data_IF_267844437585
#
_entry.id   IF_267844437585
#
_cell.length_a   1.000
_cell.length_b   1.000
_cell.length_c   1.000
_cell.angle_alpha   90.00
_cell.angle_beta   90.00
_cell.angle_gamma   90.00
#
_symmetry.space_group_name_H-M   'P 1'
#
loop_
_entity.id
_entity.type
_entity.pdbx_description
1 polymer ?
#
# COMPACT_ATOMS: atom_id res chain seq x y z
N UNK A 1 -7.50 -16.97 17.90
CA UNK A 1 -6.51 -16.22 18.75
C UNK A 1 -5.57 -14.92 17.59
N UNK A 2 -6.46 -13.55 18.25
CA UNK A 2 -6.36 -12.73 17.38
C UNK A 2 -4.61 -12.57 17.95
N UNK A 3 -4.03 -12.65 17.48
CA UNK A 3 -2.31 -11.87 17.70
C UNK A 3 -2.56 -10.66 17.31
N UNK A 4 -1.80 -9.44 18.18
CA UNK A 4 -1.54 -8.28 18.31
C UNK A 4 -1.17 -7.74 16.87
N UNK A 5 -0.93 -7.29 16.05
CA UNK A 5 -0.20 -6.92 15.03
C UNK A 5 0.92 -6.49 15.12
N UNK A 6 1.83 -7.27 14.38
CA UNK A 6 3.20 -6.96 13.76
C UNK A 6 3.79 -5.98 13.33
N UNK A 7 4.56 -5.07 14.16
CA UNK A 7 5.32 -3.64 13.48
C UNK A 7 6.62 -3.78 13.57
N UNK A 8 7.69 -3.77 12.59
CA UNK A 8 8.89 -3.28 12.34
C UNK A 8 9.12 -1.84 12.08
N UNK A 9 9.51 -1.80 13.52
CA UNK A 9 10.04 -0.09 13.84
C UNK A 9 11.68 -0.13 13.05
N UNK A 10 12.30 0.64 12.23
CA UNK A 10 13.22 1.03 11.56
C UNK A 10 13.62 2.41 12.27
N UNK A 11 14.34 2.01 13.86
CA UNK A 11 13.95 3.72 14.00
C UNK A 11 15.95 3.97 14.79
N UNK A 12 16.40 5.28 14.35
CA UNK A 12 18.25 5.59 14.99
C UNK A 12 18.05 5.18 16.61
N UNK A 13 19.41 5.05 17.11
CA UNK A 13 19.73 6.22 18.11
C UNK A 13 20.06 7.39 18.04
N UNK A 14 18.43 7.85 19.03
CA UNK A 14 19.30 9.44 18.87
C UNK A 14 18.65 9.93 20.90
N UNK A 15 20.48 10.15 21.18
CA UNK A 15 20.39 10.66 22.45
C UNK A 15 19.05 11.91 22.94
N UNK A 16 17.89 11.65 24.11
CA UNK A 16 17.01 12.55 24.27
C UNK A 16 15.88 12.68 23.60
N UNK A 17 16.27 11.51 22.76
CA UNK A 17 14.70 11.71 21.88
C UNK A 17 13.59 10.58 22.38
N UNK A 18 11.98 10.63 22.75
CA UNK A 18 11.44 9.22 22.64
C UNK A 18 11.29 8.87 21.55
N UNK A 19 11.43 7.14 21.74
CA UNK A 19 11.56 6.24 20.74
C UNK A 19 9.62 5.59 20.43
N UNK A 20 9.30 5.62 19.24
CA UNK A 20 7.96 5.25 18.99
C UNK A 20 7.45 3.95 19.24
N UNK A 21 8.43 3.56 19.82
CA UNK A 21 8.42 2.10 20.25
C UNK A 21 7.42 2.49 21.25
N UNK A 22 7.54 2.75 22.29
CA UNK A 22 6.38 3.07 23.65
C UNK A 22 5.02 3.44 23.25
N UNK A 23 5.10 4.51 21.61
CA UNK A 23 3.40 4.26 21.33
C UNK A 23 2.78 3.93 20.84
N UNK A 24 3.41 3.01 19.99
CA UNK A 24 3.01 1.68 19.64
C UNK A 24 2.63 0.21 20.15
N UNK A 25 3.98 0.39 21.58
CA UNK A 25 3.33 -0.37 22.49
C UNK A 25 2.20 -0.62 23.19
N UNK A 26 1.85 0.93 23.77
CA UNK A 26 1.09 1.01 24.58
C UNK A 26 -0.72 1.45 23.98
N UNK A 27 -0.32 1.59 22.40
CA UNK A 27 -1.75 1.01 21.56
C UNK A 27 -2.04 -0.53 21.46
N UNK A 28 -0.74 -1.48 21.74
CA UNK A 28 -1.39 -2.78 21.71
C UNK A 28 -0.76 -3.30 20.52
N UNK A 29 0.38 -3.02 20.26
CA UNK A 29 0.97 -3.49 18.50
C UNK A 29 2.63 -4.06 19.13
N UNK A 30 2.29 -5.37 18.72
CA UNK A 30 3.78 -6.18 19.00
C UNK A 30 5.05 -5.38 18.53
N UNK A 31 6.30 -4.88 18.54
CA UNK A 31 7.23 -4.02 18.07
C UNK A 31 8.62 -5.18 18.22
N UNK A 32 9.24 -4.80 17.04
CA UNK A 32 10.30 -5.32 16.73
C UNK A 32 11.61 -3.99 15.97
N UNK A 33 12.38 -3.69 17.06
CA UNK A 33 13.06 -2.21 16.68
C UNK A 33 14.33 -2.89 15.85
N UNK A 34 14.42 -2.02 14.74
CA UNK A 34 15.85 -2.52 14.27
C UNK A 34 16.89 -1.21 14.18
N UNK A 35 18.32 -0.64 13.84
CA UNK A 35 18.66 0.71 14.24
C UNK A 35 18.70 0.82 12.77
N UNK A 36 18.94 0.15 11.70
CA UNK A 36 19.29 0.60 10.31
C UNK A 36 18.52 -0.27 9.33
N UNK A 37 18.24 0.41 8.18
CA UNK A 37 17.12 -0.34 6.74
C UNK A 37 17.69 -1.33 6.29
N UNK A 38 19.54 -1.94 6.76
CA UNK A 38 19.93 -2.68 5.95
C UNK A 38 19.72 -4.32 7.74
N UNK A 39 19.87 -3.65 8.83
CA UNK A 39 18.96 -4.41 9.87
C UNK A 39 17.58 -4.96 9.36
N UNK A 40 16.93 -4.34 8.91
CA UNK A 40 15.62 -4.11 8.55
C UNK A 40 14.91 -5.22 7.16
N UNK A 41 16.12 -5.09 6.33
CA UNK A 41 15.88 -5.65 5.26
C UNK A 41 16.58 -7.32 6.05
N UNK A 42 17.82 -7.75 6.36
CA UNK A 42 17.90 -8.69 6.51
C UNK A 42 16.93 -9.32 7.98
N UNK A 43 16.14 -8.54 8.52
CA UNK A 43 15.53 -9.23 9.37
C UNK A 43 13.84 -9.85 8.84
N UNK A 44 13.80 -9.02 7.65
CA UNK A 44 12.27 -9.48 6.80
C UNK A 44 12.35 -10.47 6.21
N UNK A 45 13.94 -10.61 5.83
CA UNK A 45 14.24 -12.16 4.78
C UNK A 45 13.70 -13.44 5.60
N UNK A 46 13.63 -13.24 7.09
CA UNK A 46 13.26 -14.62 7.68
C UNK A 46 12.14 -14.64 8.60
N UNK A 47 11.53 -13.64 8.64
CA UNK A 47 10.49 -12.98 9.65
C UNK A 47 9.55 -12.18 8.89
N UNK A 48 8.19 -12.03 9.45
CA UNK A 48 7.02 -11.62 9.11
C UNK A 48 6.17 -10.21 9.58
N UNK A 49 6.20 -8.84 9.27
CA UNK A 49 5.74 -8.10 10.20
C UNK A 49 4.28 -7.48 9.07
N UNK A 50 3.27 -7.00 9.35
CA UNK A 50 2.17 -6.31 8.92
C UNK A 50 2.02 -4.84 9.12
N UNK A 51 3.13 -4.20 9.32
CA UNK A 51 3.44 -2.56 8.81
C UNK A 51 5.32 -2.44 9.02
N UNK A 52 5.51 -1.85 8.33
CA UNK A 52 7.00 -0.72 8.62
C UNK A 52 6.55 0.76 9.13
N UNK A 53 7.54 0.74 10.31
CA UNK A 53 7.35 2.55 10.36
C UNK A 53 9.14 2.46 10.68
N UNK A 54 9.25 3.44 9.46
CA UNK A 54 10.11 4.14 8.83
C UNK A 54 10.97 4.86 9.76
N UNK A 55 11.33 5.74 10.87
CA UNK A 55 11.81 6.62 11.16
C UNK A 55 13.02 7.60 10.62
N UNK A 56 12.92 7.95 9.52
CA UNK A 56 13.97 8.64 8.47
C UNK A 56 14.73 9.61 9.80
N UNK A 57 14.01 10.42 10.60
CA UNK A 57 14.18 11.50 11.03
C UNK A 57 15.29 11.32 12.34
N UNK A 58 15.35 10.02 12.63
CA UNK A 58 16.59 9.59 13.59
C UNK A 58 17.78 8.96 12.87
N UNK A 59 17.92 8.85 11.29
CA UNK A 59 19.12 8.60 10.92
C UNK A 59 20.00 9.98 10.04
N UNK A 60 20.89 9.07 9.86
CA UNK A 60 21.78 10.30 9.18
C UNK A 60 21.23 10.81 8.06
N UNK A 61 20.51 10.05 7.08
CA UNK A 61 20.11 10.63 5.91
C UNK A 61 18.19 10.30 5.99
N UNK A 62 17.68 10.81 5.03
CA UNK A 62 16.47 10.98 4.87
C UNK A 62 15.94 9.90 4.71
N UNK A 63 16.87 8.43 4.38
CA UNK A 63 15.80 7.09 4.19
C UNK A 63 15.50 6.48 3.46
N UNK A 64 15.60 7.62 2.30
CA UNK A 64 15.21 7.63 0.80
C UNK A 64 14.94 5.73 0.28
N UNK A 65 16.21 5.85 -0.05
CA UNK A 65 17.50 4.75 -0.58
C UNK A 65 16.63 3.49 0.20
N UNK A 66 17.00 3.30 1.66
CA UNK A 66 16.66 2.35 2.19
C UNK A 66 14.84 1.76 2.10
N UNK A 67 14.10 2.43 1.99
CA UNK A 67 12.92 2.41 2.20
C UNK A 67 12.29 2.16 1.16
N UNK A 68 12.75 2.24 -0.58
CA UNK A 68 12.99 2.08 -1.58
C UNK A 68 13.42 0.32 -1.91
N UNK A 69 14.42 0.00 -0.83
CA UNK A 69 14.73 -1.39 -0.74
C UNK A 69 13.98 -2.09 -0.45
N UNK A 70 13.21 -1.47 1.04
CA UNK A 70 12.14 -2.40 1.93
C UNK A 70 10.61 -2.14 1.19
N UNK A 71 10.36 -1.31 0.13
CA UNK A 71 9.43 -1.49 -0.43
C UNK A 71 9.61 -2.56 -1.60
N UNK A 72 10.62 -3.12 -2.17
CA UNK A 72 11.01 -3.86 -2.86
C UNK A 72 10.64 -5.17 -2.76
N UNK A 73 11.49 -5.67 -1.35
CA UNK A 73 11.46 -6.96 -0.59
C UNK A 73 10.41 -7.27 0.22
N UNK A 74 8.99 -5.76 0.50
CA UNK A 74 7.96 -6.37 1.43
C UNK A 74 7.04 -5.26 0.49
N UNK A 75 6.66 -6.05 -0.74
CA UNK A 75 5.86 -5.45 -1.61
C UNK A 75 4.45 -4.99 -1.30
N UNK A 76 3.89 -5.93 -0.34
CA UNK A 76 2.84 -6.17 -0.06
C UNK A 76 2.58 -5.00 1.63
N UNK A 77 3.83 -5.08 2.08
CA UNK A 77 3.82 -4.17 3.46
C UNK A 77 3.83 -3.18 3.51
N UNK A 78 2.80 -2.32 4.36
CA UNK A 78 2.71 -0.99 4.61
C UNK A 78 3.53 -0.66 5.09
N UNK A 79 4.35 0.59 4.34
CA UNK A 79 5.65 1.55 5.22
C UNK A 79 4.90 2.76 5.50
N UNK A 80 5.14 3.32 6.98
CA UNK A 80 4.61 4.73 7.34
C UNK A 80 5.97 4.86 7.31
N UNK A 81 6.63 6.21 6.73
CA UNK A 81 7.85 7.44 6.73
C UNK A 81 7.59 8.31 7.36
N UNK A 82 8.61 8.14 8.45
CA UNK A 82 8.85 9.49 9.41
C UNK A 82 10.23 10.71 8.80
N UNK A 83 9.81 11.58 8.76
CA UNK A 83 11.03 13.02 8.77
C UNK A 83 11.06 13.66 9.46
N UNK A 84 11.98 14.43 9.39
CA UNK A 84 11.94 15.81 10.18
C UNK A 84 11.45 16.92 9.79
N UNK A 85 11.41 18.37 10.65
CA UNK A 85 10.82 19.51 10.31
C UNK A 85 11.01 19.90 8.91
N UNK A 86 10.78 20.41 8.13
CA UNK A 86 11.54 21.06 6.99
C UNK A 86 12.33 20.63 5.90
N UNK A 87 11.93 18.70 5.73
CA UNK A 87 12.21 18.52 4.92
C UNK A 87 11.17 17.77 3.68
N UNK A 88 12.42 18.17 2.42
CA UNK A 88 10.95 17.67 1.18
C UNK A 88 10.49 16.56 1.48
N UNK A 89 9.40 16.52 0.89
CA UNK A 89 8.53 14.98 1.05
C UNK A 89 9.22 14.17 -0.57
N UNK A 90 10.41 13.29 0.20
CA UNK A 90 10.28 12.55 -0.86
C UNK A 90 9.56 11.51 -1.42
N UNK A 91 8.66 11.71 -2.32
CA UNK A 91 7.82 10.66 -2.91
C UNK A 91 8.67 8.88 -3.66
N UNK A 92 9.90 9.53 -3.58
CA UNK A 92 10.69 8.21 -3.96
C UNK A 92 10.84 7.09 -3.25
N UNK A 93 10.79 7.37 -1.90
CA UNK A 93 10.61 6.57 -0.79
C UNK A 93 9.45 5.47 -0.89
N UNK A 94 8.29 5.59 -1.91
CA UNK A 94 7.22 5.20 -1.95
C UNK A 94 6.81 4.34 -0.77
N UNK A 95 6.70 5.10 0.26
CA UNK A 95 5.92 4.75 1.43
C UNK A 95 4.30 4.95 1.11
N UNK A 96 3.89 4.18 2.32
CA UNK A 96 2.19 4.42 1.72
C UNK A 96 1.48 5.87 2.85
N UNK A 97 2.33 6.24 3.43
CA UNK A 97 1.90 7.53 4.65
C UNK A 97 3.45 8.13 5.04
N UNK A 98 3.27 9.33 4.78
CA UNK A 98 4.29 10.17 5.35
C UNK A 98 4.07 10.99 6.56
N UNK A 99 5.26 10.99 7.37
CA UNK A 99 4.59 11.86 8.63
C UNK A 99 5.97 12.88 8.81
N UNK A 100 5.86 14.31 9.53
CA UNK A 100 6.43 15.33 9.60
C UNK A 100 6.25 15.61 11.04
N UNK A 101 7.78 15.27 11.65
CA UNK A 101 8.14 15.33 12.67
C UNK A 101 7.83 16.88 13.19
N UNK A 102 7.18 17.73 14.22
CA UNK A 102 7.11 16.67 15.32
C UNK A 102 5.38 16.24 15.05
N UNK A 103 5.03 14.90 15.42
CA UNK A 103 3.63 14.61 15.29
C UNK A 103 3.17 14.05 16.84
N UNK A 104 1.97 14.29 17.08
CA UNK A 104 0.98 13.70 18.36
C UNK A 104 1.57 12.23 18.01
N UNK A 105 1.27 11.25 19.42
CA UNK A 105 1.06 9.57 19.47
C UNK A 105 -0.30 9.34 18.69
N UNK A 106 -1.22 9.99 18.90
CA UNK A 106 -2.81 10.00 18.40
C UNK A 106 -2.65 9.86 16.83
N UNK A 107 -1.32 11.06 16.41
CA UNK A 107 -1.65 10.82 14.53
C UNK A 107 -1.01 9.52 14.20
N UNK A 108 0.44 9.06 14.71
CA UNK A 108 0.66 8.38 14.56
C UNK A 108 0.08 6.94 14.23
N UNK A 109 -0.96 6.33 15.49
CA UNK A 109 -1.51 5.41 16.10
C UNK A 109 -2.83 5.50 14.93
N UNK A 110 -3.33 6.43 14.48
CA UNK A 110 -4.32 6.63 13.87
C UNK A 110 -3.92 6.28 12.13
N UNK A 111 -2.68 7.00 12.31
CA UNK A 111 -2.09 6.18 10.58
C UNK A 111 -1.74 4.72 10.52
N UNK A 112 -1.42 4.42 12.02
CA UNK A 112 -1.05 2.83 11.65
C UNK A 112 -2.23 1.98 11.69
N UNK A 113 -3.24 2.69 12.39
CA UNK A 113 -4.70 1.62 12.06
C UNK A 113 -5.27 1.75 10.84
N UNK A 114 -5.42 3.01 10.57
CA UNK A 114 -5.39 3.22 8.69
C UNK A 114 -5.05 2.34 7.88
N UNK A 115 -3.74 1.53 8.08
CA UNK A 115 -2.98 0.92 7.15
C UNK A 115 -2.82 -0.40 7.89
N UNK A 116 -3.22 -1.35 8.70
CA UNK A 116 -3.47 -2.47 9.24
C UNK A 116 -4.79 -2.51 8.79
N UNK A 117 -5.29 -3.85 8.86
CA UNK A 117 -6.43 -4.51 7.92
C UNK A 117 -7.43 -4.27 9.70
N UNK A 118 -8.97 -3.89 9.05
CA UNK A 118 -9.58 -3.50 9.89
C UNK A 118 -10.63 -4.87 10.04
N UNK A 119 -11.51 -4.63 11.18
CA UNK A 119 -12.26 -5.81 11.31
C UNK A 119 -12.85 -6.28 10.39
N UNK A 120 -12.47 -7.59 9.92
CA UNK A 120 -13.41 -8.53 8.73
C UNK A 120 -14.41 -8.70 8.80
N UNK A 121 -15.16 -8.49 9.99
CA UNK A 121 -16.29 -8.84 10.00
C UNK A 121 -17.51 -8.20 9.37
N UNK A 122 -17.63 -6.86 8.55
CA UNK A 122 -17.72 -6.73 7.64
C UNK A 122 -17.37 -6.08 6.13
N UNK A 123 -16.54 -7.07 5.85
CA UNK A 123 -15.61 -7.51 4.62
C UNK A 123 -17.03 -6.92 3.22
N UNK A 124 -16.57 -5.94 2.79
CA UNK A 124 -16.88 -5.55 1.42
C UNK A 124 -16.39 -6.23 0.13
N UNK A 125 -17.16 -7.16 -0.41
CA UNK A 125 -16.29 -7.80 -2.08
C UNK A 125 -16.93 -6.81 -2.93
N UNK A 126 -15.73 -6.88 -4.08
CA UNK A 126 -16.01 -6.36 -5.17
C UNK A 126 -15.57 -7.91 -6.10
N UNK A 127 -16.35 -7.83 -6.73
CA UNK A 127 -15.95 -9.30 -8.00
C UNK A 127 -16.16 -8.62 -9.43
N UNK A 128 -15.28 -8.69 -10.47
CA UNK A 128 -15.65 -9.21 -11.83
C UNK A 128 -14.53 -9.83 -12.79
N UNK A 129 -15.41 -10.93 -13.31
CA UNK A 129 -14.51 -11.87 -14.08
C UNK A 129 -13.67 -12.56 -13.33
N UNK A 130 -12.52 -12.76 -13.38
CA UNK A 130 -11.86 -13.78 -12.60
C UNK A 130 -11.23 -12.98 -11.30
N UNK A 131 -11.47 -11.74 -11.05
CA UNK A 131 -10.96 -10.76 -9.84
C UNK A 131 -11.98 -11.09 -8.67
N UNK A 132 -11.78 -11.01 -7.68
CA UNK A 132 -12.54 -10.77 -6.61
C UNK A 132 -11.83 -10.42 -5.39
N UNK A 133 -12.32 -8.78 -4.99
CA UNK A 133 -11.01 -7.92 -4.00
C UNK A 133 -12.31 -8.35 -2.76
N UNK A 134 -11.75 -8.44 -2.18
CA UNK A 134 -11.59 -8.00 -0.71
C UNK A 134 -11.50 -7.14 0.25
N UNK A 135 -12.15 -5.79 0.34
CA UNK A 135 -11.86 -4.38 0.50
C UNK A 135 -10.99 -3.98 1.56
N UNK A 136 -11.65 -4.63 2.87
CA UNK A 136 -11.09 -4.43 4.37
C UNK A 136 -9.88 -5.13 5.27
N UNK A 137 -10.15 -6.42 4.15
CA UNK A 137 -9.10 -7.32 4.46
C UNK A 137 -8.10 -6.78 3.62
N UNK A 138 -7.99 -6.48 2.41
CA UNK A 138 -6.87 -5.50 1.48
C UNK A 138 -6.57 -6.94 0.63
N UNK A 139 -7.25 -7.48 -0.10
CA UNK A 139 -6.50 -8.71 -0.59
C UNK A 139 -7.45 -8.99 -1.74
N UNK A 140 -6.81 -9.70 -2.73
CA UNK A 140 -7.09 -9.90 -3.97
C UNK A 140 -7.07 -11.70 -4.33
N UNK A 141 -8.11 -12.32 -4.87
CA UNK A 141 -8.35 -13.94 -5.21
C UNK A 141 -8.13 -13.91 -6.55
N UNK A 142 -7.41 -14.26 -7.19
CA UNK A 142 -7.65 -14.53 -8.87
C UNK A 142 -7.29 -16.18 -9.15
N UNK A 143 -8.82 -15.70 -9.82
CA UNK A 143 -9.06 -17.30 -10.24
C UNK A 143 -7.97 -18.11 -10.84
N UNK A 144 -7.40 -19.19 -10.42
CA UNK A 144 -6.49 -20.10 -10.64
C UNK A 144 -4.66 -19.36 -10.83
N UNK A 145 -4.90 -18.51 -9.83
CA UNK A 145 -3.61 -17.93 -9.14
C UNK A 145 -3.14 -18.16 -7.20
N UNK A 146 -4.90 -17.74 -6.61
CA UNK A 146 -5.02 -17.71 -5.17
C UNK A 146 -5.17 -16.49 -4.93
N UNK A 147 -5.19 -16.04 -3.55
CA UNK A 147 -4.59 -15.04 -2.73
C UNK A 147 -3.76 -14.35 -2.66
N UNK A 148 -3.45 -12.74 -3.13
CA UNK A 148 -2.57 -12.00 -2.94
C UNK A 148 -2.75 -11.09 -1.60
N UNK A 149 -2.24 -10.60 -0.52
CA UNK A 149 -2.16 -9.27 0.32
C UNK A 149 -1.83 -8.16 -0.77
N UNK A 150 -2.38 -6.97 -0.77
CA UNK A 150 -2.74 -5.65 -0.76
C UNK A 150 -1.83 -4.21 -0.07
N UNK A 151 -1.29 -3.64 -0.11
CA UNK A 151 -1.24 -2.21 0.41
C UNK A 151 -2.76 -1.22 0.03
N UNK A 152 -2.85 -0.59 1.07
CA UNK A 152 -4.00 0.46 0.56
C UNK A 152 -3.82 1.22 -0.31
N UNK A 153 -2.95 1.40 -0.74
CA UNK A 153 -3.15 2.13 -2.57
C UNK A 153 -3.64 0.76 -3.40
N UNK A 154 -2.59 -0.01 -3.37
CA UNK A 154 -3.18 -1.25 -4.05
C UNK A 154 -4.42 -1.64 -4.33
N UNK A 155 -5.25 -2.15 -3.12
CA UNK A 155 -6.01 -1.67 -2.99
C UNK A 155 -7.80 -0.66 -3.53
N UNK A 156 -6.83 -0.09 -3.51
CA UNK A 156 -7.69 1.12 -3.84
C UNK A 156 -7.25 1.56 -5.27
N UNK A 157 -6.55 0.87 -5.57
CA UNK A 157 -5.87 1.58 -7.75
C UNK A 157 -6.92 0.04 -8.06
N UNK A 158 -6.52 -1.14 -7.33
CA UNK A 158 -6.95 -2.37 -7.84
C UNK A 158 -8.71 -2.27 -8.14
N UNK A 159 -9.37 -1.55 -7.02
CA UNK A 159 -11.07 -1.36 -6.98
C UNK A 159 -11.26 -0.41 -7.73
N UNK A 160 -10.43 0.77 -7.99
CA UNK A 160 -11.06 1.41 -9.65
C UNK A 160 -11.30 1.12 -10.27
N UNK A 161 -10.16 -0.12 -10.56
CA UNK A 161 -10.17 -1.44 -12.27
C UNK A 161 -11.53 -1.86 -12.23
N UNK A 162 -11.42 -2.66 -10.95
CA UNK A 162 -12.14 -3.29 -11.09
C UNK A 162 -14.13 -2.82 -10.92
N UNK A 163 -14.43 -1.69 -10.42
CA UNK A 163 -15.12 -0.91 -10.75
C UNK A 163 -16.04 -0.37 -12.13
N UNK A 164 -14.71 -0.01 -13.05
CA UNK A 164 -14.47 0.47 -13.84
C UNK A 164 -13.96 -0.50 -15.12
N UNK A 165 -14.58 -1.84 -15.36
CA UNK A 165 -13.70 -2.50 -15.97
C UNK A 165 -14.36 -2.20 -17.61
N UNK A 166 -13.45 -2.64 -18.25
CA UNK A 166 -13.11 -2.73 -19.55
C UNK A 166 -13.14 -1.10 -19.86
N UNK A 167 -12.97 0.14 -18.94
CA UNK A 167 -12.94 1.66 -19.22
C UNK A 167 -11.83 1.75 -19.24
N UNK A 168 -11.38 2.84 -19.78
CA UNK A 168 -10.11 3.73 -19.89
C UNK A 168 -10.44 4.45 -18.91
N UNK A 169 -9.09 4.05 -17.83
CA UNK A 169 -8.95 5.10 -17.35
C UNK A 169 -7.74 5.81 -16.71
N UNK A 170 -7.37 7.12 -17.31
CA UNK A 170 -6.94 8.19 -17.62
C UNK A 170 -5.59 8.42 -16.42
N UNK A 171 -4.63 8.70 -16.41
CA UNK A 171 -2.99 8.59 -15.51
C UNK A 171 -3.65 9.79 -14.21
N UNK A 172 -4.13 10.86 -15.04
CA UNK A 172 -4.68 11.88 -13.94
C UNK A 172 -5.47 11.87 -12.73
N UNK A 173 -6.71 10.82 -12.98
CA UNK A 173 -7.81 10.02 -12.67
C UNK A 173 -7.43 9.38 -11.62
N UNK A 174 -7.03 8.34 -12.39
CA UNK A 174 -6.02 7.39 -11.25
C UNK A 174 -5.39 8.08 -9.90
N UNK A 175 -4.19 9.14 -10.43
CA UNK A 175 -3.48 9.87 -9.70
C UNK A 175 -4.12 10.68 -8.38
N UNK A 176 -5.55 11.14 -8.70
CA UNK A 176 -6.27 12.21 -7.95
C UNK A 176 -6.71 11.31 -7.09
N UNK A 177 -7.76 10.13 -7.47
CA UNK A 177 -8.44 9.11 -6.63
C UNK A 177 -7.57 8.19 -5.62
N UNK A 178 -6.69 7.73 -6.42
CA UNK A 178 -5.48 6.85 -5.35
C UNK A 178 -4.33 7.80 -4.51
N UNK A 179 -3.89 8.74 -4.42
CA UNK A 179 -3.10 9.52 -4.55
C UNK A 179 -3.68 11.34 -3.67
N UNK A 180 -4.68 11.13 -4.03
CA UNK A 180 -5.58 12.67 -3.71
C UNK A 180 -4.41 13.85 -4.13
N UNK A 181 -4.08 13.90 -5.40
CA UNK A 181 -3.18 14.66 -6.56
C UNK A 181 -3.57 15.10 -7.42
N UNK A 182 -3.93 16.18 -7.77
CA UNK A 182 -3.80 16.70 -9.31
C UNK A 182 -2.36 16.56 -10.06
N UNK A 183 -0.94 16.59 -9.10
CA UNK A 183 -0.20 16.58 -10.45
C UNK A 183 0.69 15.61 -10.97
N UNK A 184 0.37 15.82 -11.66
CA UNK A 184 0.73 14.65 -12.95
C UNK A 184 2.10 14.58 -13.67
N UNK A 185 3.19 15.49 -12.91
CA UNK A 185 4.69 16.18 -13.68
C UNK A 185 5.09 14.33 -13.27
N UNK A 186 4.81 13.92 -12.08
CA UNK A 186 5.48 12.35 -12.04
C UNK A 186 5.05 11.55 -11.89
N UNK A 187 3.98 10.42 -12.56
CA UNK A 187 3.67 9.34 -12.30
C UNK A 187 4.44 8.11 -12.14
N UNK A 188 5.45 7.96 -12.02
CA UNK A 188 5.97 6.96 -11.69
C UNK A 188 6.01 6.04 -10.83
N UNK A 189 5.35 6.76 -9.92
CA UNK A 189 4.68 5.86 -8.66
C UNK A 189 3.48 5.55 -8.84
N UNK A 190 2.62 5.50 -9.69
CA UNK A 190 1.43 4.98 -10.53
C UNK A 190 1.71 3.99 -11.23
N UNK A 191 2.92 3.98 -11.85
CA UNK A 191 3.47 2.68 -12.72
C UNK A 191 4.28 1.73 -12.38
N UNK A 192 4.95 2.16 -11.07
CA UNK A 192 5.32 0.75 -9.95
C UNK A 192 3.98 0.16 -9.47
N UNK A 193 2.94 0.86 -9.17
CA UNK A 193 1.75 0.10 -8.44
C UNK A 193 1.20 -0.76 -9.63
N UNK A 194 1.13 -0.22 -10.80
CA UNK A 194 0.51 -1.18 -12.08
C UNK A 194 1.18 -2.51 -11.86
N UNK A 195 2.79 -1.69 -12.41
CA UNK A 195 3.42 -3.32 -12.56
C UNK A 195 3.11 -3.99 -11.21
N UNK A 196 3.20 -4.02 -9.73
CA UNK A 196 2.48 -4.58 -8.65
C UNK A 196 0.83 -5.34 -8.87
N UNK A 197 0.12 -4.52 -9.06
CA UNK A 197 -1.07 -5.17 -9.74
C UNK A 197 -0.75 -6.20 -10.53
N UNK A 198 0.06 -6.08 -11.66
CA UNK A 198 0.10 -7.26 -12.33
C UNK A 198 0.94 -8.44 -12.20
N UNK A 199 1.62 -8.09 -11.42
CA UNK A 199 2.12 -9.25 -10.26
C UNK A 199 1.12 -9.97 -10.03
N UNK A 200 -0.04 -9.23 -9.05
CA UNK A 200 -0.98 -10.35 -8.84
C UNK A 200 -1.99 -10.72 -9.57
N UNK A 201 -2.21 -10.24 -10.64
CA UNK A 201 -3.22 -10.55 -11.38
C UNK A 201 -3.18 -11.39 -12.71
N UNK A 202 -1.56 -10.55 -13.33
CA UNK A 202 -1.53 -11.25 -14.72
C UNK A 202 -0.98 -12.55 -14.78
N UNK A 203 -0.87 -13.48 -15.48
CA UNK A 203 -0.15 -15.04 -15.91
C UNK A 203 1.24 -14.57 -16.10
N UNK A 204 1.45 -13.38 -17.03
CA UNK A 204 2.76 -12.77 -17.31
C UNK A 204 2.88 -11.03 -17.13
N UNK A 205 3.40 -10.63 -16.06
CA UNK A 205 3.43 -9.37 -15.87
C UNK A 205 3.76 -8.53 -16.95
N UNK A 206 4.79 -9.26 -17.56
CA UNK A 206 5.70 -8.31 -18.61
C UNK A 206 4.71 -8.64 -19.98
N UNK A 207 3.71 -9.52 -20.11
CA UNK A 207 3.06 -9.44 -21.52
C UNK A 207 1.34 -9.05 -21.04
N UNK A 208 1.08 -8.33 -20.21
CA UNK A 208 -0.27 -7.82 -19.33
C UNK A 208 -1.57 -8.37 -20.07
N UNK A 209 -2.36 -8.93 -20.06
CA UNK A 209 -3.51 -9.34 -21.01
C UNK A 209 -4.98 -8.78 -20.29
N UNK A 210 -4.60 -8.68 -18.83
CA UNK A 210 -5.86 -7.60 -18.20
C UNK A 210 -5.84 -6.82 -18.23
N UNK A 211 -4.77 -6.14 -17.11
CA UNK A 211 -4.37 -4.88 -16.93
C UNK A 211 -3.01 -3.74 -17.93
N UNK A 212 -3.69 -3.33 -19.36
CA UNK A 212 -3.33 -2.70 -20.28
C UNK A 212 -2.77 -1.27 -20.07
N UNK A 213 -2.08 -1.08 -20.83
CA UNK A 213 -1.40 0.23 -21.03
C UNK A 213 -1.73 0.77 -22.15
N UNK A 214 -2.78 1.55 -22.21
CA UNK A 214 -3.12 2.74 -23.45
C UNK A 214 -2.37 3.91 -23.45
N UNK A 215 -0.97 4.10 -24.50
CA UNK A 215 0.11 4.67 -24.26
C UNK A 215 -0.83 6.61 -24.26
N UNK A 216 -0.27 7.04 -23.91
CA UNK A 216 -0.41 8.84 -23.77
C UNK A 216 -1.57 9.03 -23.15
N UNK A 217 -2.70 7.47 -22.82
CA UNK A 217 -3.89 7.98 -22.38
C UNK A 217 -3.95 7.39 -20.44
N UNK A 218 -3.61 6.22 -20.45
CA UNK A 218 -3.88 5.65 -19.14
C UNK A 218 -3.91 4.16 -19.13
N UNK A 219 -4.45 3.27 -18.38
CA UNK A 219 -5.09 1.84 -18.02
C UNK A 219 -5.96 1.91 -18.19
N UNK A 220 -6.41 0.41 -18.28
CA UNK A 220 -7.81 -0.34 -19.06
C UNK A 220 -7.47 -0.97 -18.28
N UNK A 221 -8.46 -2.15 -17.22
CA UNK A 221 -8.47 -3.62 -17.11
C UNK A 221 -9.76 -4.01 -18.42
N UNK A 222 -9.19 -4.85 -19.02
CA UNK A 222 -9.96 -5.58 -20.00
C UNK A 222 -10.02 -6.87 -19.57
N UNK A 223 -11.23 -7.67 -19.22
CA UNK A 223 -11.87 -8.61 -18.59
C UNK A 223 -13.15 -8.78 -19.08
N UNK A 224 -13.07 -10.36 -19.25
CA UNK A 224 -14.79 -10.63 -19.88
C UNK A 224 -15.74 -10.64 -18.55
N UNK A 225 -16.81 -10.12 -18.09
CA UNK A 225 -17.70 -10.67 -17.27
C UNK A 225 -18.04 -11.95 -16.97
N UNK A 226 -18.34 -12.38 -15.80
CA UNK A 226 -18.14 -13.82 -15.56
C UNK A 226 -19.57 -14.43 -15.91
N UNK A 227 -19.38 -15.30 -16.32
CA UNK A 227 -20.63 -16.07 -16.96
C UNK A 227 -21.46 -16.60 -15.94
N UNK A 228 -21.12 -16.51 -14.53
CA UNK A 228 -21.84 -17.45 -13.38
C UNK A 228 -21.89 -15.91 -12.56
N UNK A 229 -21.69 -14.56 -12.87
CA UNK A 229 -22.26 -13.09 -11.97
C UNK A 229 -23.12 -13.41 -12.29
N UNK A 230 -24.86 -13.38 -11.62
CA UNK A 230 -25.71 -12.39 -11.51
C UNK A 230 -25.57 -11.09 -11.33
N UNK A 231 -26.31 -10.15 -11.89
CA UNK A 231 -26.04 -8.64 -11.94
C UNK A 231 -26.65 -7.86 -10.61
N UNK A 232 -25.73 -8.50 -9.34
CA UNK A 232 -26.14 -7.33 -8.22
C UNK A 232 -25.08 -6.11 -8.33
N UNK A 233 -24.82 -5.55 -9.04
CA UNK A 233 -23.99 -4.32 -9.01
C UNK A 233 -24.98 -3.51 -9.89
N UNK A 234 -26.09 -2.95 -9.09
CA UNK A 234 -26.46 -1.69 -9.58
C UNK A 234 -25.58 -0.50 -9.67
N UNK A 235 -25.11 0.00 -10.64
CA UNK A 235 -24.61 1.66 -10.21
C UNK A 235 -24.85 2.82 -9.49
N UNK A 236 -24.45 2.96 -8.89
CA UNK A 236 -25.95 4.50 -8.34
C UNK A 236 -25.54 5.42 -9.52
N UNK A 237 -27.11 6.03 -9.76
CA UNK A 237 -26.99 7.05 -11.03
C UNK A 237 -26.97 8.16 -10.65
N UNK A 238 -25.84 8.85 -9.66
CA UNK A 238 -25.79 10.07 -9.59
C UNK A 238 -24.59 10.65 -9.67
N UNK A 239 -24.41 12.16 -10.38
CA UNK A 239 -23.10 13.09 -11.04
C UNK A 239 -22.33 13.06 -10.22
#
# INVERSE_FOLDING_TARGET
MDSSPFVLLVEGQTAGRESLASMLEKAGYTIHIVNTGAEALNWLDENHSDLIVFDASTMRSNGVRNCRRLRRLAEHIPIIHSRAAGEAEDRAAEADVYLERPFSSRKLINRTKALLPADISREEIVRYGSITLYRIKRSVDVAGKGEFTLTPKLALLLEMFVRHPNQLLTRPQLMLAVWETDFVGDTRTLDVHIRWIRECIETDPSRPQLLKTIRGQGYLLNIAPDASASPDYIPDPHP
#
